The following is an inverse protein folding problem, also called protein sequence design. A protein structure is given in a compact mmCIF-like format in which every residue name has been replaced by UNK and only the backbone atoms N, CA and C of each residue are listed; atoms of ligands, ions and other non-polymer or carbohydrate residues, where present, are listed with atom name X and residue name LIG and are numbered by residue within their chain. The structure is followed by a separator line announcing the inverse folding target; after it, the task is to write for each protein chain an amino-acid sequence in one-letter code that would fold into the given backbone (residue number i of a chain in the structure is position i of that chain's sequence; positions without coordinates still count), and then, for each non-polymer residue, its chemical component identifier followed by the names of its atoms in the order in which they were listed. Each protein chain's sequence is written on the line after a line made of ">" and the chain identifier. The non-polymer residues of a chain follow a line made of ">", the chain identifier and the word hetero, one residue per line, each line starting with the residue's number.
data_IF_916104195569
#
_entry.id   IF_916104195569
#
_cell.length_a   1.000
_cell.length_b   1.000
_cell.length_c   1.000
_cell.angle_alpha   90.00
_cell.angle_beta   90.00
_cell.angle_gamma   90.00
#
_symmetry.space_group_name_H-M   'P 1'
#
loop_
_entity.id
_entity.type
_entity.pdbx_description
1 polymer ?
#
# COMPACT_ATOMS: atom_id res chain seq x y z
N UNK A 1 -10.13 -7.05 4.79
CA UNK A 1 -8.81 -7.67 6.20
C UNK A 1 -9.37 -7.64 7.28
N UNK A 2 -9.88 -7.02 8.12
CA UNK A 2 -10.02 -6.73 9.47
C UNK A 2 -11.20 -7.90 9.75
N UNK A 3 -12.54 -8.23 9.07
CA UNK A 3 -13.49 -9.59 9.32
C UNK A 3 -13.04 -10.65 9.06
N UNK A 4 -11.94 -11.04 7.57
CA UNK A 4 -11.11 -12.17 7.28
C UNK A 4 -10.23 -12.44 8.51
N UNK A 5 -9.46 -11.69 9.19
CA UNK A 5 -8.44 -12.26 10.07
C UNK A 5 -8.92 -12.20 11.92
N UNK A 6 -10.17 -11.48 12.11
CA UNK A 6 -10.61 -11.17 13.47
C UNK A 6 -11.70 -11.04 13.25
N UNK A 7 -12.75 -11.82 12.62
CA UNK A 7 -14.22 -12.13 12.88
C UNK A 7 -14.09 -13.24 14.18
N UNK A 8 -13.49 -13.94 13.86
CA UNK A 8 -13.15 -15.35 14.47
C UNK A 8 -12.40 -15.77 15.84
N UNK A 9 -12.61 -16.17 16.84
CA UNK A 9 -11.67 -16.41 17.75
C UNK A 9 -10.54 -17.24 17.21
N UNK A 10 -10.53 -18.51 16.57
CA UNK A 10 -9.46 -19.02 15.74
C UNK A 10 -8.46 -18.06 15.03
N UNK A 11 -9.03 -17.41 13.96
CA UNK A 11 -8.50 -16.71 12.93
C UNK A 11 -7.71 -15.26 13.56
N UNK A 12 -8.43 -14.95 14.73
CA UNK A 12 -8.09 -13.67 15.90
C UNK A 12 -6.59 -14.30 16.81
N UNK A 13 -6.77 -15.05 17.12
CA UNK A 13 -6.25 -15.89 17.64
C UNK A 13 -4.58 -16.05 16.92
N UNK A 14 -4.32 -17.20 15.62
CA UNK A 14 -3.51 -16.99 14.78
C UNK A 14 -2.62 -16.26 14.20
N UNK A 15 -3.69 -14.87 13.69
CA UNK A 15 -3.27 -13.55 13.53
C UNK A 15 -1.91 -12.93 14.78
N UNK A 16 -2.39 -12.97 15.63
CA UNK A 16 -1.90 -12.52 16.83
C UNK A 16 -0.56 -13.66 17.30
N UNK A 17 -0.91 -14.94 17.05
CA UNK A 17 0.64 -15.62 17.34
C UNK A 17 1.47 -15.46 16.22
N UNK A 18 1.23 -14.97 14.96
CA UNK A 18 2.00 -14.91 13.76
C UNK A 18 2.70 -13.92 13.80
N UNK A 19 1.87 -12.71 14.61
CA UNK A 19 2.56 -11.32 15.24
C UNK A 19 3.56 -11.44 16.08
N UNK A 20 2.85 -12.12 17.48
CA UNK A 20 3.96 -12.36 18.35
C UNK A 20 5.25 -12.91 18.16
N UNK A 21 5.03 -13.95 17.31
CA UNK A 21 6.51 -15.08 17.03
C UNK A 21 7.39 -13.89 16.23
N UNK A 22 6.83 -13.52 14.91
CA UNK A 22 8.07 -12.93 14.20
C UNK A 22 8.65 -11.74 14.31
N UNK A 23 7.64 -10.92 15.85
CA UNK A 23 8.09 -9.70 16.18
C UNK A 23 9.22 -10.06 17.47
N UNK A 24 9.09 -11.42 17.98
CA UNK A 24 9.61 -12.04 18.89
C UNK A 24 11.13 -12.46 18.46
N UNK A 25 11.11 -13.50 17.32
CA UNK A 25 12.07 -13.74 16.30
C UNK A 25 12.77 -13.16 15.65
N UNK A 26 12.19 -11.67 15.68
CA UNK A 26 13.32 -10.05 14.97
C UNK A 26 13.93 -10.14 15.84
N UNK A 27 12.82 -9.46 17.26
CA UNK A 27 13.99 -8.84 18.33
C UNK A 27 14.73 -9.52 18.97
N UNK A 28 14.82 -10.49 19.10
CA UNK A 28 15.72 -11.56 19.51
C UNK A 28 17.25 -11.81 18.05
N UNK A 29 16.47 -11.61 17.37
CA UNK A 29 17.37 -11.82 16.31
C UNK A 29 17.91 -13.06 15.07
N UNK A 30 16.86 -14.34 15.89
CA UNK A 30 16.52 -15.56 15.13
C UNK A 30 16.35 -15.56 13.88
N UNK A 31 15.71 -14.38 13.37
CA UNK A 31 16.02 -14.40 11.70
C UNK A 31 17.24 -14.25 11.35
N UNK A 32 18.32 -14.22 11.64
CA UNK A 32 19.36 -14.10 10.86
C UNK A 32 19.55 -13.26 9.82
N UNK A 33 19.51 -12.05 10.83
CA UNK A 33 20.06 -11.32 9.90
C UNK A 33 21.24 -11.11 10.59
N UNK A 34 21.88 -11.92 10.19
CA UNK A 34 23.74 -11.01 10.15
C UNK A 34 23.97 -9.87 9.88
N UNK A 35 24.36 -8.68 10.50
CA UNK A 35 24.80 -7.56 9.67
C UNK A 35 24.54 -7.15 8.29
N UNK A 36 23.48 -6.15 7.87
CA UNK A 36 23.08 -5.85 6.57
C UNK A 36 23.89 -6.52 5.90
N UNK A 37 24.20 -7.18 5.06
CA UNK A 37 25.38 -7.79 4.01
C UNK A 37 25.25 -6.34 3.23
N UNK A 38 26.35 -5.59 2.87
CA UNK A 38 26.05 -4.50 2.22
C UNK A 38 25.97 -4.73 0.47
N UNK A 39 24.90 -4.87 0.20
CA UNK A 39 24.85 -5.45 -1.45
C UNK A 39 24.33 -3.68 -2.34
N UNK A 40 25.15 -3.41 -2.43
CA UNK A 40 25.62 -1.91 -3.31
C UNK A 40 24.31 -2.66 -4.52
N UNK A 41 25.23 -3.28 -5.07
CA UNK A 41 24.01 -4.02 -6.38
C UNK A 41 22.61 -3.88 -6.15
N UNK A 42 22.06 -4.47 -4.99
CA UNK A 42 20.73 -4.50 -5.15
C UNK A 42 20.16 -3.15 -4.46
N UNK A 43 21.08 -1.95 -4.02
CA UNK A 43 20.00 -0.92 -3.53
C UNK A 43 20.30 -0.45 -4.90
N UNK A 44 20.90 -0.33 -5.66
CA UNK A 44 21.19 0.90 -6.68
C UNK A 44 20.20 0.04 -7.95
N UNK A 45 20.05 -1.32 -8.01
CA UNK A 45 18.97 -1.57 -8.84
C UNK A 45 17.57 -1.35 -8.52
N UNK A 46 17.26 -1.45 -7.22
CA UNK A 46 16.02 -0.75 -6.64
C UNK A 46 15.77 0.32 -6.47
N UNK A 47 16.70 1.09 -6.47
CA UNK A 47 16.85 2.92 -6.57
C UNK A 47 16.24 3.22 -7.99
N UNK A 48 16.81 2.36 -8.90
CA UNK A 48 16.96 2.19 -10.68
C UNK A 48 14.84 1.75 -10.83
N UNK A 49 14.77 0.92 -10.12
CA UNK A 49 13.17 0.51 -10.61
C UNK A 49 12.25 1.29 -9.52
N UNK A 50 12.81 2.17 -8.83
CA UNK A 50 11.66 3.12 -8.07
C UNK A 50 11.56 4.02 -8.98
N UNK A 51 12.39 4.83 -9.27
CA UNK A 51 12.78 6.26 -10.61
C UNK A 51 11.63 6.04 -11.27
N UNK A 52 12.39 4.33 -12.18
CA UNK A 52 11.42 4.19 -13.08
C UNK A 52 10.32 4.54 -13.45
N UNK A 53 9.95 3.67 -12.39
CA UNK A 53 8.28 3.55 -11.69
C UNK A 53 7.47 4.43 -11.54
N UNK A 54 8.09 5.31 -10.91
CA UNK A 54 7.61 6.64 -10.02
C UNK A 54 7.67 7.67 -11.71
N UNK A 55 8.60 7.93 -12.60
CA UNK A 55 8.50 8.69 -14.05
C UNK A 55 7.42 7.74 -14.77
N UNK A 56 7.39 6.74 -14.87
CA UNK A 56 6.09 6.21 -15.97
C UNK A 56 4.93 6.47 -15.03
N UNK A 57 4.72 6.76 -13.74
CA UNK A 57 3.26 7.09 -13.25
C UNK A 57 3.04 8.29 -13.10
N UNK A 58 4.45 9.34 -12.58
CA UNK A 58 3.99 10.45 -13.04
C UNK A 58 3.33 10.54 -14.64
N UNK A 59 3.99 10.63 -15.84
CA UNK A 59 3.85 10.44 -16.62
C UNK A 59 2.66 10.29 -17.42
N UNK A 60 2.15 8.88 -16.69
CA UNK A 60 0.28 8.70 -17.16
C UNK A 60 -0.80 9.61 -16.40
N UNK A 61 -0.58 10.17 -15.32
CA UNK A 61 -1.14 10.93 -14.71
C UNK A 61 -0.96 11.95 -14.99
N UNK A 62 0.36 12.88 -16.36
CA UNK A 62 -0.08 14.03 -16.92
C UNK A 62 -0.68 13.91 -17.88
N UNK A 63 -0.71 12.63 -18.26
CA UNK A 63 -1.38 12.66 -20.06
C UNK A 63 -2.29 13.36 -19.62
N UNK A 64 -2.84 14.07 -21.21
CA UNK A 64 -4.07 14.62 -20.89
C UNK A 64 -5.42 13.69 -21.25
N UNK A 65 -6.52 14.35 -20.31
CA UNK A 65 -7.77 13.32 -20.39
C UNK A 65 -7.54 12.48 -19.73
N UNK A 66 -6.43 11.97 -19.03
CA UNK A 66 -6.67 10.91 -17.61
C UNK A 66 -7.18 11.03 -16.98
N UNK A 67 -7.28 12.00 -16.09
CA UNK A 67 -8.53 11.92 -15.80
C UNK A 67 -10.28 11.88 -15.50
N UNK A 68 -10.25 12.47 -16.85
CA UNK A 68 -11.56 12.35 -17.66
C UNK A 68 -12.06 10.72 -17.81
N UNK A 69 -10.77 10.38 -18.40
CA UNK A 69 -10.79 8.44 -18.77
C UNK A 69 -11.31 8.16 -17.80
N UNK A 70 -10.46 8.24 -16.77
CA UNK A 70 -10.61 7.46 -15.46
C UNK A 70 -11.90 7.67 -14.47
N UNK A 71 -12.21 8.89 -14.43
CA UNK A 71 -13.73 9.29 -14.29
C UNK A 71 -14.90 8.55 -14.71
N UNK A 72 -14.38 7.95 -16.21
CA UNK A 72 -15.63 7.42 -16.77
C UNK A 72 -15.45 5.71 -16.64
N UNK A 73 -14.31 5.44 -16.81
CA UNK A 73 -13.92 4.05 -17.12
C UNK A 73 -13.98 3.93 -15.59
N UNK A 74 -14.09 4.23 -14.21
CA UNK A 74 -14.25 3.78 -13.00
C UNK A 74 -15.59 4.27 -12.14
N UNK A 75 -15.71 3.71 -11.14
CA UNK A 75 -17.22 4.13 -10.03
C UNK A 75 -17.29 5.34 -9.24
N UNK A 76 -16.02 5.89 -9.66
CA UNK A 76 -15.05 6.49 -8.43
C UNK A 76 -16.13 7.55 -8.00
N UNK A 77 -16.96 8.32 -8.86
CA UNK A 77 -17.55 9.37 -8.62
C UNK A 77 -19.24 8.37 -8.20
N UNK A 78 -19.27 7.48 -8.31
CA UNK A 78 -21.27 6.75 -7.61
C UNK A 78 -20.29 6.59 -6.21
N UNK A 79 -19.23 5.37 -6.44
CA UNK A 79 -18.91 5.73 -4.71
C UNK A 79 -18.78 6.71 -4.09
N UNK A 80 -18.64 7.83 -3.78
CA UNK A 80 -18.74 8.89 -3.59
C UNK A 80 -20.14 9.43 -2.99
N UNK A 81 -21.03 9.01 -3.96
CA UNK A 81 -22.27 9.58 -3.53
C UNK A 81 -23.00 8.55 -2.36
N UNK A 82 -22.20 6.99 -2.54
CA UNK A 82 -22.85 5.88 -2.03
C UNK A 82 -22.80 6.49 -0.35
N UNK A 83 -21.97 7.34 0.27
CA UNK A 83 -21.45 7.93 1.82
C UNK A 83 -20.77 6.43 2.63
N UNK A 84 -19.91 5.40 2.14
CA UNK A 84 -19.84 4.43 2.62
C UNK A 84 -18.98 4.44 3.49
N UNK A 85 -17.85 5.76 3.75
CA UNK A 85 -16.84 6.21 4.62
C UNK A 85 -17.17 7.53 5.16
N UNK A 86 -16.87 7.67 6.76
CA UNK A 86 -17.46 9.03 7.11
C UNK A 86 -16.54 10.35 6.85
N UNK A 87 -15.58 9.88 5.79
CA UNK A 87 -14.55 11.41 5.72
C UNK A 87 -15.15 11.71 3.91
N UNK A 88 -14.82 12.73 3.67
CA UNK A 88 -15.29 13.95 2.65
C UNK A 88 -14.61 12.82 1.35
N UNK A 89 -14.44 13.10 0.08
CA UNK A 89 -14.00 12.07 -0.83
C UNK A 89 -12.98 13.18 -1.44
N UNK A 90 -13.09 14.58 -1.59
CA UNK A 90 -12.09 15.41 -1.92
C UNK A 90 -11.64 16.36 -0.44
N UNK A 91 -10.48 16.78 -0.55
CA UNK A 91 -9.52 17.14 0.15
C UNK A 91 -10.72 18.85 -0.25
N UNK A 92 -10.97 19.89 0.45
CA UNK A 92 -10.95 21.28 -0.19
C UNK A 92 -10.06 21.95 -0.51
N UNK A 93 -9.83 22.42 -1.76
CA UNK A 93 -8.80 23.33 -2.71
C UNK A 93 -8.16 21.91 -3.75
N UNK A 94 -9.18 20.94 -4.12
CA UNK A 94 -8.49 20.06 -4.88
C UNK A 94 -9.64 20.31 -6.11
N UNK A 95 -9.62 21.37 -6.80
CA UNK A 95 -10.93 21.32 -8.13
C UNK A 95 -9.78 20.87 -9.46
N UNK A 96 -10.61 20.29 -9.60
CA UNK A 96 -10.29 19.41 -11.06
C UNK A 96 -10.86 20.20 -12.34
#
# INVERSE_FOLDING_TARGET
>A
VVSSKFANRGTGLNQLEVLAAGVLAHSVGLLGGSEPKETPEFDEALEALAGMSQASYARLMAEPGFLHYFNQASPVAELALLKMGSRPDRRFGASG
#
